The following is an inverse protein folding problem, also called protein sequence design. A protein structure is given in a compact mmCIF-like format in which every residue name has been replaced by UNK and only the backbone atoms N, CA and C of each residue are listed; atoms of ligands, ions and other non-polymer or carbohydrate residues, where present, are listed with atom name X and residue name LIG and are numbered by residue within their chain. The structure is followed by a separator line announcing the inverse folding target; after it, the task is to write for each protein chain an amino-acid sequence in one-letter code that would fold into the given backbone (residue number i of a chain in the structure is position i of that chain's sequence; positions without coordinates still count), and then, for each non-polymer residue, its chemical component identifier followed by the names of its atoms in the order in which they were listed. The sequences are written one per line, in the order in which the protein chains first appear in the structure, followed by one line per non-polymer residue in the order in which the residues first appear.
data_IF_065371875836
#
_entry.id   IF_065371875836
#
_cell.length_a   1.000
_cell.length_b   1.000
_cell.length_c   1.000
_cell.angle_alpha   90.00
_cell.angle_beta   90.00
_cell.angle_gamma   90.00
#
_symmetry.space_group_name_H-M   'P 1'
#
loop_
_entity.id
_entity.type
_entity.pdbx_description
1 polymer ?
#
# COMPACT_ATOMS: atom_id res chain seq x y z
N UNK A 1 -7.60 -11.32 -10.52
CA UNK A 1 -8.58 -11.14 -9.64
C UNK A 1 -9.12 -9.84 -9.72
N UNK A 2 -10.53 -9.29 -9.74
CA UNK A 2 -11.40 -8.19 -9.85
C UNK A 2 -11.39 -7.90 -7.89
N UNK A 3 -10.37 -7.16 -7.43
CA UNK A 3 -10.32 -7.11 -6.00
C UNK A 3 -11.78 -5.93 -5.98
N UNK A 4 -12.71 -5.97 -4.97
CA UNK A 4 -13.78 -5.38 -5.10
C UNK A 4 -13.85 -4.07 -4.11
N UNK A 5 -12.84 -4.13 -2.86
CA UNK A 5 -12.52 -3.28 -2.16
C UNK A 5 -12.27 -1.87 -2.64
N UNK A 6 -12.91 -0.99 -1.69
CA UNK A 6 -13.34 0.30 -2.15
C UNK A 6 -11.97 1.69 -1.46
N UNK A 7 -11.54 1.11 0.14
CA UNK A 7 -10.84 1.99 0.46
C UNK A 7 -9.63 0.78 1.49
N UNK A 8 -8.94 1.17 1.99
CA UNK A 8 -7.35 0.60 2.65
C UNK A 8 -8.38 0.04 3.49
N UNK A 9 -8.94 -0.06 4.44
CA UNK A 9 -9.68 -0.76 5.58
C UNK A 9 -10.28 -2.16 5.05
N UNK A 10 -10.70 -1.94 3.94
CA UNK A 10 -11.57 -3.08 3.62
C UNK A 10 -10.40 -4.14 2.90
N UNK A 11 -9.13 -3.62 2.43
CA UNK A 11 -8.00 -4.81 2.05
C UNK A 11 -7.58 -5.24 3.05
N UNK A 12 -7.75 -4.68 4.40
CA UNK A 12 -6.97 -5.63 5.70
C UNK A 12 -8.00 -6.46 6.05
N UNK A 13 -9.45 -6.19 5.82
CA UNK A 13 -10.42 -7.00 6.28
C UNK A 13 -10.11 -8.58 5.43
N UNK A 14 -10.36 -7.80 4.01
CA UNK A 14 -10.16 -9.33 3.08
C UNK A 14 -8.79 -10.03 3.32
N UNK A 15 -7.55 -8.98 4.06
CA UNK A 15 -6.67 -9.77 3.94
C UNK A 15 -6.58 -10.66 5.15
N UNK A 16 -7.12 -9.85 6.23
CA UNK A 16 -7.24 -11.04 7.46
C UNK A 16 -8.32 -12.16 7.52
N UNK A 17 -9.32 -11.97 6.36
CA UNK A 17 -10.68 -13.03 5.95
C UNK A 17 -9.88 -14.22 5.56
N UNK A 18 -8.67 -13.71 4.82
CA UNK A 18 -7.89 -14.75 3.83
C UNK A 18 -6.35 -15.26 4.56
N UNK A 19 -6.47 -14.87 5.88
CA UNK A 19 -5.25 -15.35 6.28
C UNK A 19 -3.68 -14.56 5.84
N UNK A 20 -3.97 -13.68 5.28
CA UNK A 20 -3.37 -13.10 5.10
C UNK A 20 -2.16 -11.78 4.76
N UNK A 21 -2.67 -11.65 6.25
CA UNK A 21 -2.45 -10.42 6.83
C UNK A 21 -0.86 -10.28 7.02
N UNK A 22 -0.24 -11.23 7.76
CA UNK A 22 1.15 -11.49 7.60
C UNK A 22 2.05 -11.35 6.16
N UNK A 23 1.61 -12.28 5.14
CA UNK A 23 1.88 -11.85 4.21
C UNK A 23 2.23 -10.30 4.23
N UNK A 24 1.00 -9.78 3.60
CA UNK A 24 0.96 -8.28 3.29
C UNK A 24 1.92 -7.42 4.14
N UNK A 25 1.57 -7.80 5.17
CA UNK A 25 2.72 -7.07 5.90
C UNK A 25 4.56 -6.92 5.15
N UNK A 26 4.55 -8.26 5.51
CA UNK A 26 6.03 -8.32 5.01
C UNK A 26 6.05 -8.24 3.74
N UNK A 27 5.48 -8.11 2.57
CA UNK A 27 5.60 -7.97 1.18
C UNK A 27 5.33 -6.24 1.29
N UNK A 28 5.17 -5.57 1.56
CA UNK A 28 4.93 -4.00 1.98
C UNK A 28 5.81 -3.70 2.73
N UNK A 29 6.81 -4.32 3.62
CA UNK A 29 8.30 -4.20 4.06
C UNK A 29 8.86 -4.44 2.74
N UNK A 30 9.18 -5.12 2.22
CA UNK A 30 9.98 -5.61 1.03
C UNK A 30 9.81 -4.64 0.28
N UNK A 31 8.61 -4.42 -0.62
CA UNK A 31 8.78 -3.45 -1.82
C UNK A 31 9.09 -1.95 -1.49
N UNK A 32 8.46 -1.55 -0.31
CA UNK A 32 9.66 -0.20 0.53
C UNK A 32 10.99 -0.28 0.57
N UNK A 33 11.53 -1.45 0.90
CA UNK A 33 12.62 -1.97 0.93
C UNK A 33 13.68 -2.05 0.10
N UNK A 34 12.86 -1.95 -1.47
CA UNK A 34 13.38 -2.12 -2.38
C UNK A 34 13.37 -0.94 -3.02
N UNK A 35 12.83 0.18 -2.84
CA UNK A 35 12.22 1.71 -3.12
C UNK A 35 13.60 1.95 -2.25
N UNK A 36 14.50 1.50 -1.49
CA UNK A 36 15.03 2.33 -0.78
C UNK A 36 14.37 3.16 0.79
N UNK A 37 13.21 2.78 0.93
CA UNK A 37 12.42 3.57 1.82
C UNK A 37 12.45 2.65 2.63
N UNK A 38 13.00 3.65 4.52
CA UNK A 38 12.88 2.61 5.72
C UNK A 38 11.02 2.73 6.10
N UNK A 39 10.30 1.40 6.08
CA UNK A 39 9.24 1.61 6.78
C UNK A 39 9.17 0.40 7.45
N UNK A 40 9.04 -0.02 8.83
CA UNK A 40 8.45 -0.64 9.97
C UNK A 40 7.01 -0.53 10.19
N UNK A 41 6.58 -1.68 9.97
CA UNK A 41 5.20 -2.03 10.55
C UNK A 41 5.16 -2.29 11.97
N UNK A 42 3.87 -2.18 12.75
CA UNK A 42 4.21 -2.33 14.04
C UNK A 42 3.97 -3.81 13.94
N UNK A 43 4.61 -4.44 15.26
CA UNK A 43 4.88 -5.62 15.80
C UNK A 43 3.25 -6.15 15.49
N UNK A 44 2.93 -5.66 17.04
CA UNK A 44 1.13 -5.86 16.91
C UNK A 44 0.35 -5.29 15.78
N UNK A 45 -0.66 -6.53 14.86
CA UNK A 45 -1.45 -5.75 14.34
C UNK A 45 -2.93 -4.79 14.73
N UNK A 46 -3.00 -3.25 14.30
CA UNK A 46 -3.80 -2.90 15.03
C UNK A 46 -4.26 -2.15 13.39
N UNK A 47 -5.28 -2.28 13.17
CA UNK A 47 -5.57 -1.99 11.72
C UNK A 47 -5.65 -0.49 10.95
N UNK A 48 -5.91 0.32 11.85
CA UNK A 48 -6.09 1.50 11.92
C UNK A 48 -4.33 1.84 12.00
N UNK A 49 -3.83 1.72 13.11
CA UNK A 49 -2.73 2.25 12.89
C UNK A 49 -1.51 1.27 12.04
N UNK A 50 -2.12 0.53 11.16
CA UNK A 50 -1.17 -0.05 10.06
C UNK A 50 -1.36 1.11 9.00
N UNK A 51 -2.35 1.26 8.39
CA UNK A 51 -2.80 2.11 7.15
C UNK A 51 -2.16 3.71 7.65
N UNK A 52 -2.32 3.86 8.70
CA UNK A 52 -2.07 5.28 9.39
C UNK A 52 -0.65 5.34 9.49
N UNK A 53 0.42 4.72 9.86
CA UNK A 53 1.97 4.68 9.48
C UNK A 53 2.21 4.44 7.91
N UNK A 54 1.52 4.04 7.37
CA UNK A 54 1.84 3.43 5.94
C UNK A 54 1.40 5.23 5.01
N UNK A 55 0.12 5.71 5.66
CA UNK A 55 -0.29 6.91 4.57
C UNK A 55 0.80 8.37 5.27
N UNK A 56 1.21 8.19 6.54
CA UNK A 56 1.88 9.29 6.65
C UNK A 56 3.20 9.08 6.30
N UNK A 57 4.06 7.88 5.96
CA UNK A 57 4.81 7.67 4.94
C UNK A 57 4.91 8.24 3.78
N UNK A 58 3.75 7.71 2.88
CA UNK A 58 2.95 8.32 1.62
C UNK A 58 3.09 9.28 1.37
N UNK A 59 2.36 10.25 2.51
CA UNK A 59 2.68 11.59 2.23
C UNK A 59 3.51 12.27 2.73
N UNK A 60 4.49 11.73 3.58
CA UNK A 60 5.95 12.45 3.30
C UNK A 60 6.72 12.18 2.28
N UNK A 61 6.75 10.82 1.59
CA UNK A 61 7.71 10.99 0.36
C UNK A 61 6.88 11.96 -0.70
N UNK A 62 5.90 12.11 -0.74
CA UNK A 62 4.78 13.05 -1.63
C UNK A 62 5.18 14.51 -1.33
N UNK A 63 5.25 14.93 -0.22
CA UNK A 63 6.12 16.30 0.04
C UNK A 63 7.81 16.78 -0.06
N UNK A 64 8.37 15.57 0.61
CA UNK A 64 10.21 15.60 0.88
C UNK A 64 10.83 15.01 -0.18
N UNK A 65 9.96 14.37 -0.31
CA UNK A 65 10.93 13.21 -1.22
C UNK A 65 10.27 12.50 -2.91
N UNK A 66 9.63 13.00 -3.35
CA UNK A 66 8.91 12.90 -4.49
C UNK A 66 9.82 12.21 -5.03
N UNK A 67 11.07 11.77 -5.87
CA UNK A 67 11.84 11.24 -6.17
C UNK A 67 11.64 9.71 -5.72
N UNK A 68 12.05 9.65 -4.44
CA UNK A 68 11.34 8.08 -3.77
C UNK A 68 10.14 7.86 -4.07
N UNK A 69 8.69 8.91 -4.07
CA UNK A 69 7.57 8.56 -3.89
C UNK A 69 7.83 7.40 -5.19
N UNK A 70 8.11 8.35 -6.48
CA UNK A 70 8.07 7.82 -8.04
C UNK A 70 8.82 6.35 -7.45
N UNK A 71 9.84 6.16 -7.11
CA UNK A 71 10.63 4.85 -7.09
C UNK A 71 9.26 4.18 -6.32
N UNK A 72 9.21 3.97 -5.16
CA UNK A 72 7.94 3.36 -5.09
C UNK A 72 6.75 2.98 -5.24
N UNK A 73 6.11 4.11 -6.37
CA UNK A 73 5.12 3.77 -7.15
C UNK A 73 5.62 2.33 -8.62
N UNK A 74 6.88 2.52 -8.74
CA UNK A 74 7.53 2.20 -9.73
C UNK A 74 7.40 0.41 -9.20
N UNK A 75 8.22 0.68 -8.27
CA UNK A 75 8.44 -1.24 -7.46
C UNK A 75 7.22 -2.17 -6.95
N UNK A 76 6.61 -1.36 -6.43
CA UNK A 76 4.83 -1.97 -5.97
C UNK A 76 4.34 -2.21 -7.34
N UNK A 77 4.68 -1.71 -8.80
CA UNK A 77 3.78 -1.60 -10.17
C UNK A 77 2.55 -1.05 -9.57
N UNK A 78 2.65 0.02 -9.31
CA UNK A 78 1.29 0.91 -9.70
C UNK A 78 1.26 1.61 -11.07
N UNK A 79 0.52 0.84 -12.31
CA UNK A 79 0.52 1.98 -13.22
C UNK A 79 0.44 3.24 -13.06
N UNK A 80 0.62 4.11 -13.91
CA UNK A 80 0.79 5.53 -14.09
C UNK A 80 -0.91 6.28 -14.62
N UNK A 81 -1.60 4.82 -15.44
CA UNK A 81 -3.23 5.48 -16.03
C UNK A 81 -4.15 5.43 -14.33
N UNK A 82 -3.78 5.19 -13.20
CA UNK A 82 -4.35 4.40 -11.95
C UNK A 82 -3.68 5.94 -11.42
N UNK A 83 -2.83 6.15 -11.06
CA UNK A 83 -2.77 7.47 -10.75
C UNK A 83 -2.94 8.61 -11.20
N UNK A 84 -3.23 9.00 -12.42
CA UNK A 84 -3.55 9.80 -13.56
C UNK A 84 -5.32 10.35 -12.87
N UNK A 85 -5.62 9.20 -12.22
CA UNK A 85 -7.12 9.24 -12.53
C UNK A 85 -7.44 9.76 -10.54
N UNK A 86 -6.34 9.84 -9.82
CA UNK A 86 -6.14 10.39 -8.50
C UNK A 86 -7.07 12.11 -8.41
N UNK A 87 -8.11 12.22 -8.07
CA UNK A 87 -8.58 13.28 -7.37
C UNK A 87 -7.54 14.41 -6.87
N UNK A 88 -7.24 15.41 -7.80
CA UNK A 88 -6.23 16.14 -7.26
C UNK A 88 -6.86 17.21 -6.25
N UNK A 89 -7.49 16.94 -4.81
CA UNK A 89 -7.76 17.15 -3.99
C UNK A 89 -6.90 17.91 -3.13
N UNK A 90 -6.71 17.53 -1.72
CA UNK A 90 -5.83 17.72 -0.87
C UNK A 90 -4.61 17.07 -0.54
N UNK A 91 -3.13 16.78 -0.09
CA UNK A 91 -2.33 16.54 0.06
C UNK A 91 -2.20 15.31 0.86
N UNK A 92 -3.37 15.16 1.97
CA UNK A 92 -4.04 14.39 2.98
C UNK A 92 -4.65 12.91 2.26
N UNK A 93 -6.09 13.38 1.25
CA UNK A 93 -6.63 13.34 1.09
C UNK A 93 -5.69 12.30 -0.41
N UNK A 94 -5.03 13.06 -0.77
CA UNK A 94 -3.85 12.10 -2.07
C UNK A 94 -3.22 11.36 -1.83
N UNK A 95 -2.92 10.99 -0.68
CA UNK A 95 -1.81 10.36 0.50
C UNK A 95 -2.90 8.70 0.77
N UNK A 96 -4.37 9.52 0.98
CA UNK A 96 -4.95 8.27 0.85
C UNK A 96 -5.59 7.41 0.37
N UNK A 97 -5.45 8.02 -0.79
CA UNK A 97 -5.73 7.34 -2.08
C UNK A 97 -4.80 6.59 -2.61
N UNK A 98 -3.66 7.07 -2.58
CA UNK A 98 -2.42 6.36 -2.66
C UNK A 98 -2.12 5.14 -1.95
N UNK A 99 -1.98 5.52 -0.55
CA UNK A 99 -2.35 4.26 0.55
C UNK A 99 -3.36 3.01 -0.15
N UNK A 100 -4.14 3.79 -0.27
CA UNK A 100 -5.16 2.44 -0.45
C UNK A 100 -4.76 1.60 -2.29
N UNK A 101 -4.03 2.47 -3.09
CA UNK A 101 -3.89 1.71 -4.61
C UNK A 101 -2.37 0.83 -3.90
N UNK A 102 -1.87 1.25 -2.97
CA UNK A 102 -0.23 0.43 -2.60
C UNK A 102 -1.07 -0.83 -1.83
N UNK A 103 -1.52 -0.67 -1.03
CA UNK A 103 -2.17 -2.03 -0.30
C UNK A 103 -2.91 -2.68 -1.43
N UNK A 104 -4.00 -2.31 -1.98
CA UNK A 104 -4.82 -3.15 -3.20
C UNK A 104 -3.52 -3.78 -3.99
N UNK A 105 -2.47 -3.38 -4.54
CA UNK A 105 -1.80 -4.11 -5.82
C UNK A 105 -1.04 -4.69 -4.61
N UNK A 106 -0.43 -4.83 -3.42
CA UNK A 106 0.68 -5.56 -2.54
C UNK A 106 -0.41 -6.95 -2.26
N UNK A 107 -1.87 -6.32 -1.43
CA UNK A 107 -2.73 -7.48 -1.73
C UNK A 107 -2.73 -8.50 -2.72
N UNK A 108 -3.10 -8.05 -3.68
CA UNK A 108 -3.06 -8.81 -4.87
C UNK A 108 -1.80 -9.64 -5.19
N UNK A 109 -0.69 -9.12 -5.18
CA UNK A 109 0.66 -9.98 -5.46
C UNK A 109 0.57 -11.33 -4.00
N UNK A 110 0.42 -10.87 -3.36
CA UNK A 110 0.20 -11.53 -1.90
C UNK A 110 -0.79 -12.88 -2.44
N UNK A 111 -2.04 -12.37 -2.71
CA UNK A 111 -3.19 -13.79 -2.72
C UNK A 111 -2.84 -14.06 -4.16
N UNK A 112 -2.14 -13.86 -5.31
CA UNK A 112 -1.94 -14.81 -6.47
C UNK A 112 -0.78 -15.49 -5.67
N UNK A 113 0.32 -15.24 -5.05
CA UNK A 113 1.23 -15.92 -4.59
C UNK A 113 1.15 -17.07 -3.81
N UNK A 114 -0.04 -16.89 -3.48
CA UNK A 114 -0.53 -18.23 -2.33
C UNK A 114 -1.37 -19.25 -3.08
N UNK A 115 -2.66 -18.32 -4.23
CA UNK A 115 -3.21 -19.16 -4.56
C UNK A 115 -2.88 -20.26 -5.61
N UNK A 116 -1.61 -19.86 -6.45
CA UNK A 116 -1.12 -20.39 -7.70
C UNK A 116 0.54 -21.00 -7.32
N UNK A 117 0.43 -20.98 -5.72
CA UNK A 117 1.15 -21.96 -4.91
C UNK A 117 1.40 -23.44 -5.39
#
# INVERSE_FOLDING_TARGET
MKLNAINSNEVLTLANESKLLSDLKHQIEKDFGLANISLKLPLKFDAQTFVSTIREKVYYLMIEHFSEYLNLLYVVDIPESQFKQIAITDAVEVADQMTFLILKREYQKVWYRNKYR
#
